data_IF_579561548018
#
_entry.id   IF_579561548018
#
_cell.length_a   1.000
_cell.length_b   1.000
_cell.length_c   1.000
_cell.angle_alpha   90.00
_cell.angle_beta   90.00
_cell.angle_gamma   90.00
#
_symmetry.space_group_name_H-M   'P 1'
#
loop_
_entity.id
_entity.type
_entity.pdbx_description
1 polymer ?
#
# COMPACT_ATOMS: atom_id res chain seq x y z
N UNK A 1 14.87 7.77 -4.82
CA UNK A 1 13.52 8.78 -4.84
C UNK A 1 14.25 9.84 -4.61
N UNK A 2 13.36 11.04 -4.81
CA UNK A 2 13.52 12.22 -5.41
C UNK A 2 13.73 13.10 -3.89
N UNK A 3 14.02 14.17 -3.45
CA UNK A 3 13.32 14.82 -1.93
C UNK A 3 12.65 16.14 -2.40
N UNK A 4 12.05 16.49 -1.32
CA UNK A 4 11.16 17.88 -1.40
C UNK A 4 12.27 18.99 -1.58
N UNK A 5 12.66 19.43 -2.35
CA UNK A 5 14.15 19.90 -2.67
C UNK A 5 13.66 21.67 -2.68
N UNK A 6 12.86 22.09 -3.35
CA UNK A 6 11.84 23.07 -3.94
C UNK A 6 10.73 23.54 -3.18
N UNK A 7 9.74 22.43 -3.52
CA UNK A 7 8.47 22.41 -2.83
C UNK A 7 8.12 21.12 -2.14
N UNK A 8 6.91 20.79 -0.92
CA UNK A 8 7.09 19.55 -0.93
C UNK A 8 6.17 18.86 -1.76
N UNK A 9 6.86 17.40 -2.31
CA UNK A 9 6.03 16.68 -3.62
C UNK A 9 5.31 16.14 -2.88
N UNK A 10 4.02 15.75 -4.10
CA UNK A 10 3.07 14.52 -3.57
C UNK A 10 2.60 13.38 -3.64
N UNK A 11 2.53 12.74 -3.26
CA UNK A 11 2.59 11.09 -3.97
C UNK A 11 0.85 10.14 -3.00
N UNK A 12 0.56 9.43 -3.47
CA UNK A 12 -0.62 8.48 -2.80
C UNK A 12 0.27 7.07 -2.80
N UNK A 13 -0.42 5.78 -1.85
CA UNK A 13 -0.11 4.87 -1.15
C UNK A 13 -0.07 3.80 -2.72
N UNK A 14 -0.96 3.76 -3.74
CA UNK A 14 -1.16 3.63 -5.04
C UNK A 14 -2.30 2.96 -5.49
N UNK A 15 -3.44 1.90 -5.05
CA UNK A 15 -4.60 1.64 -5.15
C UNK A 15 -5.63 3.25 -5.78
N UNK A 16 -6.41 2.96 -6.49
CA UNK A 16 -6.94 4.36 -7.43
C UNK A 16 -8.62 3.30 -7.71
N UNK A 17 -9.72 3.81 -7.62
CA UNK A 17 -10.71 3.44 -8.39
C UNK A 17 -10.70 2.99 -9.57
N UNK A 18 -11.48 1.84 -9.69
CA UNK A 18 -11.11 1.14 -10.67
C UNK A 18 -12.51 0.85 -11.36
N UNK A 19 -12.70 1.21 -13.34
CA UNK A 19 -14.15 1.38 -13.37
C UNK A 19 -14.35 -0.09 -13.66
N UNK A 20 -15.92 -0.07 -13.85
CA UNK A 20 -16.50 -1.21 -14.08
C UNK A 20 -15.95 -2.18 -14.99
N UNK A 21 -15.60 -1.89 -16.23
CA UNK A 21 -14.86 -2.49 -17.44
C UNK A 21 -13.80 -3.05 -16.45
N UNK A 22 -12.85 -2.28 -16.09
CA UNK A 22 -11.24 -3.13 -15.25
C UNK A 22 -11.69 -4.25 -14.12
N UNK A 23 -12.88 -3.79 -13.13
CA UNK A 23 -12.92 -4.63 -11.88
C UNK A 23 -13.71 -6.06 -12.95
N UNK A 24 -14.65 -5.70 -14.10
CA UNK A 24 -15.30 -7.03 -14.63
C UNK A 24 -14.17 -8.09 -15.22
N UNK A 25 -12.70 -7.71 -15.81
CA UNK A 25 -11.98 -7.84 -16.27
C UNK A 25 -11.40 -8.55 -15.00
N UNK A 26 -10.90 -8.32 -13.66
CA UNK A 26 -10.35 -8.82 -12.74
C UNK A 26 -11.19 -9.91 -12.52
N UNK A 27 -11.72 -9.72 -12.12
CA UNK A 27 -13.17 -10.89 -11.87
C UNK A 27 -13.33 -11.67 -12.70
N UNK A 28 -13.40 -11.80 -14.24
CA UNK A 28 -13.27 -13.09 -15.54
C UNK A 28 -11.98 -13.47 -15.24
N UNK A 29 -10.92 -12.95 -15.16
CA UNK A 29 -9.44 -13.86 -14.89
C UNK A 29 -9.46 -14.76 -13.42
N UNK A 30 -9.96 -13.93 -12.57
CA UNK A 30 -10.33 -15.05 -11.11
C UNK A 30 -11.31 -16.01 -11.18
N UNK A 31 -12.08 -16.13 -12.19
CA UNK A 31 -12.61 -17.21 -12.22
C UNK A 31 -12.53 -18.07 -13.37
N UNK A 32 -11.67 -17.52 -14.07
CA UNK A 32 -10.97 -18.49 -15.64
C UNK A 32 -11.53 -18.40 -16.73
N UNK A 33 -12.78 -17.40 -16.85
CA UNK A 33 -13.89 -16.99 -17.52
C UNK A 33 -13.55 -15.84 -18.62
N UNK A 34 -12.24 -15.77 -18.32
CA UNK A 34 -11.43 -15.10 -19.60
C UNK A 34 -11.50 -15.27 -21.01
N UNK A 35 -12.39 -14.58 -21.77
CA UNK A 35 -11.99 -15.51 -23.38
C UNK A 35 -11.13 -14.45 -24.47
N UNK A 36 -10.75 -13.61 -24.20
CA UNK A 36 -10.20 -12.77 -24.91
C UNK A 36 -9.26 -12.35 -23.65
N UNK A 37 -8.19 -13.05 -24.00
CA UNK A 37 -6.84 -12.33 -23.14
C UNK A 37 -6.22 -11.00 -24.09
N UNK A 38 -6.00 -10.87 -25.41
CA UNK A 38 -6.08 -9.39 -25.64
C UNK A 38 -7.20 -8.23 -25.29
N UNK A 39 -8.27 -8.46 -25.36
CA UNK A 39 -8.73 -7.34 -25.17
C UNK A 39 -8.81 -6.88 -23.78
N UNK A 40 -8.50 -7.94 -22.64
CA UNK A 40 -8.08 -7.76 -21.47
C UNK A 40 -7.21 -7.18 -21.38
N UNK A 41 -6.23 -7.65 -22.02
CA UNK A 41 -4.94 -6.43 -21.98
C UNK A 41 -5.27 -4.72 -22.17
N UNK A 42 -6.22 -4.63 -23.52
CA UNK A 42 -6.04 -3.77 -24.02
C UNK A 42 -6.61 -2.73 -22.60
N UNK A 43 -7.89 -3.30 -22.34
CA UNK A 43 -8.94 -2.56 -21.25
C UNK A 43 -7.71 -2.05 -19.99
N UNK A 44 -6.64 -3.38 -19.52
CA UNK A 44 -5.67 -2.74 -18.40
C UNK A 44 -5.08 -2.03 -18.81
N UNK A 45 -4.25 -2.09 -19.87
CA UNK A 45 -3.52 -0.91 -20.51
C UNK A 45 -3.98 0.67 -20.77
N UNK A 46 -5.16 0.81 -20.90
CA UNK A 46 -6.13 1.96 -21.25
C UNK A 46 -6.42 2.56 -20.15
N UNK A 47 -6.64 1.41 -18.98
CA UNK A 47 -6.72 1.62 -17.87
C UNK A 47 -5.59 2.58 -17.15
N UNK A 48 -4.40 1.92 -17.35
CA UNK A 48 -3.10 2.59 -16.85
C UNK A 48 -2.82 3.81 -17.21
N UNK A 49 -3.20 3.97 -18.27
CA UNK A 49 -2.58 5.53 -19.47
C UNK A 49 -3.73 6.48 -18.75
N UNK A 50 -5.19 5.81 -18.86
CA UNK A 50 -6.02 6.87 -17.86
C UNK A 50 -5.64 7.45 -16.83
N UNK A 51 -5.57 6.26 -15.44
CA UNK A 51 -5.12 6.87 -14.31
C UNK A 51 -4.04 7.25 -14.11
N UNK A 52 -2.93 7.15 -14.84
CA UNK A 52 -1.46 8.24 -15.11
C UNK A 52 -1.78 9.52 -15.45
N UNK A 53 -2.55 10.13 -16.26
CA UNK A 53 -2.80 10.98 -16.98
C UNK A 53 -3.84 11.61 -16.23
N UNK A 54 -4.90 11.32 -15.40
CA UNK A 54 -5.64 11.64 -14.19
C UNK A 54 -4.80 12.34 -12.96
N UNK A 55 -3.44 11.67 -12.82
CA UNK A 55 -2.53 11.74 -11.23
C UNK A 55 -1.73 13.02 -11.99
N UNK A 56 -1.62 12.73 -13.01
CA UNK A 56 -0.22 14.39 -13.88
C UNK A 56 -1.29 15.50 -14.03
N UNK A 57 -2.99 15.40 -14.37
CA UNK A 57 -3.52 16.37 -14.31
C UNK A 57 -3.90 16.99 -13.54
N UNK A 58 -4.25 16.48 -12.67
CA UNK A 58 -4.12 17.12 -10.73
C UNK A 58 -2.75 17.25 -10.28
N UNK A 59 -1.89 17.47 -10.65
CA UNK A 59 -0.39 17.84 -10.05
C UNK A 59 0.27 17.00 -9.20
N UNK A 60 0.19 15.52 -9.42
CA UNK A 60 0.79 14.81 -8.08
C UNK A 60 2.12 14.34 -8.93
N UNK A 61 2.97 14.52 -7.96
CA UNK A 61 4.14 14.18 -8.33
C UNK A 61 5.47 12.99 -8.39
N UNK A 62 4.85 12.17 -7.60
CA UNK A 62 5.18 10.62 -7.27
C UNK A 62 3.56 9.63 -8.27
N UNK A 63 3.39 9.08 -9.54
CA UNK A 63 2.53 8.32 -9.87
C UNK A 63 2.79 7.21 -9.89
N UNK A 64 1.21 6.15 -10.05
CA UNK A 64 1.52 5.22 -9.71
C UNK A 64 0.59 4.74 -10.98
N UNK A 65 0.56 3.00 -11.40
CA UNK A 65 -0.44 2.15 -12.23
C UNK A 65 -2.04 2.40 -11.60
N UNK A 66 -2.32 2.94 -10.28
CA UNK A 66 -3.12 2.62 -9.93
C UNK A 66 -3.69 1.01 -9.25
N UNK A 67 -3.14 0.35 -9.08
CA UNK A 67 -2.99 -1.08 -9.27
C UNK A 67 -4.46 -1.73 -10.43
N UNK A 68 -4.83 -1.06 -11.54
CA UNK A 68 -5.61 -1.04 -12.70
C UNK A 68 -5.23 -3.01 -12.94
N UNK A 69 -3.92 -3.80 -12.95
CA UNK A 69 -4.09 -5.03 -13.10
C UNK A 69 -3.92 -6.24 -11.92
N UNK A 70 -4.42 -5.38 -11.21
CA UNK A 70 -4.52 -6.21 -9.67
C UNK A 70 -6.25 -6.39 -9.37
N UNK A 71 -6.10 -7.61 -8.55
CA UNK A 71 -7.61 -8.14 -7.99
C UNK A 71 -7.63 -7.84 -6.68
N UNK A 72 -6.22 -7.88 -6.22
CA UNK A 72 -5.78 -7.71 -4.90
C UNK A 72 -4.45 -7.69 -4.43
N UNK A 73 -3.55 -6.05 -3.85
CA UNK A 73 -2.07 -6.12 -3.62
C UNK A 73 -1.31 -7.83 -3.14
N UNK A 74 -2.29 -8.30 -2.02
CA UNK A 74 -2.29 -9.62 -1.79
C UNK A 74 -1.96 -10.68 -2.31
N UNK A 75 -3.27 -10.99 -3.03
CA UNK A 75 -3.40 -11.99 -3.35
C UNK A 75 -3.43 -12.38 -4.92
N UNK A 76 -2.48 -11.09 -5.22
CA UNK A 76 -2.13 -10.99 -6.93
C UNK A 76 -0.89 -11.98 -7.19
N UNK A 77 -0.19 -12.73 -6.06
CA UNK A 77 1.35 -13.58 -6.24
C UNK A 77 0.42 -14.75 -6.68
N UNK A 78 -0.59 -15.20 -6.40
CA UNK A 78 -0.90 -16.19 -7.03
C UNK A 78 -1.01 -16.45 -8.43
N UNK A 79 -0.99 -15.24 -8.97
CA UNK A 79 -0.95 -15.75 -10.46
C UNK A 79 0.29 -15.77 -11.14
N UNK A 80 1.62 -15.71 -10.53
CA UNK A 80 3.10 -15.63 -11.09
C UNK A 80 3.58 -16.50 -10.00
N UNK A 81 3.04 -17.01 -8.98
CA UNK A 81 3.63 -17.84 -7.97
C UNK A 81 3.34 -19.22 -8.06
N UNK A 82 3.90 -20.62 -8.06
CA UNK A 82 3.12 -21.73 -7.66
C UNK A 82 2.91 -21.81 -6.15
N UNK A 83 2.41 -22.57 -5.73
CA UNK A 83 2.29 -23.16 -4.49
C UNK A 83 0.94 -22.61 -3.71
N UNK A 84 0.24 -21.62 -4.81
CA UNK A 84 -1.15 -21.15 -3.53
C UNK A 84 -2.23 -21.94 -4.30
N UNK A 85 -3.03 -22.16 -3.95
CA UNK A 85 -4.42 -23.15 -4.01
C UNK A 85 -5.39 -22.75 -2.84
N UNK A 86 -7.20 -23.24 -3.21
CA UNK A 86 -7.66 -23.08 -2.79
C UNK A 86 -8.83 -22.07 -2.44
N UNK A 87 -9.29 -21.86 -1.42
CA UNK A 87 -10.37 -20.35 -0.57
C UNK A 87 -10.72 -20.87 0.58
N UNK A 88 -9.76 -19.54 1.55
CA UNK A 88 -10.29 -20.23 2.76
C UNK A 88 -11.13 -18.98 3.08
N UNK A 89 -11.78 -18.62 4.00
CA UNK A 89 -12.62 -17.84 4.59
C UNK A 89 -11.85 -17.07 5.50
N UNK A 90 -12.55 -15.37 5.02
CA UNK A 90 -11.76 -14.23 5.97
C UNK A 90 -12.65 -14.27 7.14
N UNK A 91 -11.66 -14.08 8.11
CA UNK A 91 -11.87 -13.92 9.69
C UNK A 91 -12.04 -11.91 9.74
N UNK A 92 -13.25 -11.08 10.11
CA UNK A 92 -13.41 -10.06 10.09
C UNK A 92 -12.52 -9.34 11.44
N UNK A 93 -11.53 -8.11 11.37
CA UNK A 93 -10.92 -7.70 12.45
C UNK A 93 -11.12 -8.09 13.82
N UNK A 94 -10.36 -7.56 14.76
CA UNK A 94 -10.74 -8.12 16.65
C UNK A 94 -12.38 -6.87 16.70
N UNK A 95 -11.79 -5.55 16.23
CA UNK A 95 -12.55 -4.72 16.48
C UNK A 95 -14.12 -5.08 15.94
N UNK A 96 -14.06 -5.17 14.46
CA UNK A 96 -15.41 -5.74 14.07
C UNK A 96 -15.92 -6.66 14.39
N UNK A 97 -15.65 -7.73 15.03
CA UNK A 97 -16.34 -8.97 16.03
C UNK A 97 -17.40 -8.51 16.64
N UNK A 98 -16.62 -7.34 17.58
CA UNK A 98 -17.53 -6.90 19.18
C UNK A 98 -18.59 -6.31 18.25
N UNK A 99 -18.51 -6.06 16.72
CA UNK A 99 -19.86 -4.61 16.79
C UNK A 99 -20.60 -5.62 15.59
N UNK A 100 -21.47 -6.47 15.59
CA UNK A 100 -21.77 -7.43 14.69
C UNK A 100 -22.99 -6.58 13.97
N UNK A 101 -23.51 -5.45 14.29
CA UNK A 101 -24.87 -4.68 13.41
C UNK A 101 -23.38 -3.80 12.58
N UNK A 102 -22.62 -3.72 13.09
CA UNK A 102 -21.28 -2.78 11.98
C UNK A 102 -21.12 -3.76 10.94
N UNK A 103 -20.69 -4.79 11.30
CA UNK A 103 -20.22 -6.09 10.16
C UNK A 103 -21.40 -5.99 9.55
N UNK A 104 -22.57 -6.28 10.00
CA UNK A 104 -24.03 -6.60 8.84
C UNK A 104 -23.70 -5.09 7.61
N UNK A 105 -23.53 -3.87 8.32
CA UNK A 105 -23.77 -2.47 7.37
C UNK A 105 -22.81 -2.83 6.36
N UNK A 106 -21.22 -2.78 6.61
CA UNK A 106 -20.34 -2.80 5.93
C UNK A 106 -20.51 -4.39 4.52
N UNK A 107 -20.85 -5.00 5.07
CA UNK A 107 -21.31 -6.81 4.20
C UNK A 107 -22.50 -5.95 3.04
N UNK A 108 -23.25 -5.20 3.66
CA UNK A 108 -24.53 -4.58 2.55
C UNK A 108 -23.75 -3.88 1.85
N UNK A 109 -23.09 -2.60 1.84
CA UNK A 109 -22.33 -1.81 1.25
C UNK A 109 -21.26 -2.73 0.41
N UNK A 110 -20.96 -3.69 -0.15
CA UNK A 110 -20.41 -4.49 -1.00
C UNK A 110 -18.79 -4.28 -0.09
N UNK A 111 -18.57 -3.78 1.09
CA UNK A 111 -17.47 -3.28 1.40
C UNK A 111 -16.91 -4.76 2.15
N UNK A 112 -17.11 -6.20 1.52
CA UNK A 112 -16.34 -7.53 1.68
C UNK A 112 -15.46 -7.91 0.56
N UNK A 113 -14.65 -8.21 0.26
CA UNK A 113 -13.44 -8.57 -0.83
C UNK A 113 -14.17 -9.80 -0.78
N UNK A 114 -14.40 -9.73 -2.27
CA UNK A 114 -14.88 -11.01 -3.19
C UNK A 114 -14.28 -11.80 -4.10
N UNK A 115 -12.88 -11.68 -3.86
CA UNK A 115 -11.91 -12.10 -4.62
C UNK A 115 -11.41 -13.71 -3.73
N UNK A 116 -10.71 -14.29 -3.97
CA UNK A 116 -10.14 -16.00 -3.59
C UNK A 116 -9.36 -15.57 -2.29
N UNK A 117 -9.53 -16.14 -1.56
CA UNK A 117 -8.26 -16.58 -0.64
C UNK A 117 -7.22 -17.86 -0.58
N UNK A 118 -6.38 -17.75 -1.61
CA UNK A 118 -5.73 -19.09 -1.20
C UNK A 118 -4.68 -19.46 -0.34
N UNK A 119 -4.35 -20.23 0.12
CA UNK A 119 -3.59 -21.07 0.93
C UNK A 119 -1.71 -20.95 0.29
N UNK A 120 -1.05 -21.83 1.19
CA UNK A 120 0.18 -22.59 0.88
C UNK A 120 0.02 -23.60 1.21
N UNK A 121 -0.02 -24.28 -0.02
CA UNK A 121 -0.57 -25.68 -0.52
C UNK A 121 1.00 -26.50 -1.37
N UNK A 122 2.26 -26.14 -1.61
CA UNK A 122 2.93 -26.27 -2.33
C UNK A 122 4.09 -25.58 -2.14
N UNK A 123 5.06 -25.98 -2.50
CA UNK A 123 6.62 -25.00 -2.58
C UNK A 123 6.36 -23.76 -3.55
N UNK A 124 6.99 -22.51 -2.95
CA UNK A 124 6.44 -20.98 -3.54
C UNK A 124 7.95 -20.86 -4.21
N UNK A 125 7.41 -20.68 -5.94
CA UNK A 125 8.60 -20.63 -6.51
C UNK A 125 8.11 -20.09 -7.83
N UNK A 126 9.01 -18.50 -8.51
CA UNK A 126 8.23 -17.87 -9.39
C UNK A 126 7.94 -19.08 -10.51
N UNK A 127 7.16 -18.87 -10.96
CA UNK A 127 6.06 -19.53 -12.11
C UNK A 127 5.88 -18.60 -13.39
N UNK A 128 5.62 -17.40 -13.47
CA UNK A 128 5.31 -16.40 -14.54
C UNK A 128 5.51 -15.38 -13.91
N UNK A 129 6.51 -14.76 -15.12
CA UNK A 129 6.70 -13.31 -14.81
C UNK A 129 6.23 -12.51 -15.86
N UNK A 130 5.01 -12.73 -16.83
CA UNK A 130 4.63 -12.24 -18.08
C UNK A 130 3.88 -10.86 -16.84
N UNK A 131 3.02 -11.18 -16.21
CA UNK A 131 1.96 -10.20 -15.52
C UNK A 131 2.58 -9.01 -15.21
N UNK A 132 4.25 -9.52 -14.63
CA UNK A 132 5.09 -8.29 -13.99
C UNK A 132 5.35 -7.52 -15.19
N UNK A 133 6.19 -7.83 -16.24
CA UNK A 133 6.07 -7.81 -17.14
C UNK A 133 5.67 -6.42 -18.26
N UNK A 134 4.21 -6.81 -18.15
CA UNK A 134 2.79 -6.23 -18.78
C UNK A 134 2.80 -4.85 -17.55
N UNK A 135 2.92 -4.90 -16.37
CA UNK A 135 2.56 -4.06 -15.48
C UNK A 135 3.99 -2.76 -15.54
N UNK A 136 4.76 -3.39 -16.12
CA UNK A 136 6.56 -2.77 -16.16
C UNK A 136 5.90 -1.73 -17.43
N UNK A 137 5.91 -2.86 -18.09
CA UNK A 137 5.69 -2.12 -19.63
C UNK A 137 4.30 -0.82 -19.41
N UNK A 138 3.13 -1.46 -19.39
CA UNK A 138 2.27 -0.69 -19.01
C UNK A 138 2.54 0.80 -18.81
N UNK A 139 3.26 0.58 -17.26
CA UNK A 139 3.66 1.64 -16.13
C UNK A 139 4.84 2.92 -17.11
N UNK A 140 5.79 2.32 -17.91
CA UNK A 140 6.57 2.73 -18.68
C UNK A 140 6.20 3.16 -20.07
N UNK A 141 5.04 3.06 -20.59
CA UNK A 141 4.29 3.54 -21.40
C UNK A 141 3.50 4.94 -21.18
N UNK A 142 2.85 4.53 -19.68
CA UNK A 142 2.11 6.23 -19.31
C UNK A 142 2.59 7.07 -18.96
N UNK A 143 4.33 6.55 -18.17
CA UNK A 143 4.64 8.12 -17.96
C UNK A 143 5.75 8.35 -18.77
N UNK A 144 6.21 8.03 -20.38
CA UNK A 144 6.08 8.86 -21.67
C UNK A 144 5.89 10.12 -21.77
N UNK A 145 7.05 10.91 -21.03
CA UNK A 145 6.80 12.09 -21.78
C UNK A 145 5.49 12.73 -20.79
N UNK A 146 5.09 12.22 -19.51
CA UNK A 146 4.43 13.14 -18.67
C UNK A 146 5.46 13.90 -17.54
N UNK A 147 4.72 14.68 -16.91
CA UNK A 147 5.58 15.75 -16.42
C UNK A 147 5.81 15.27 -14.74
N UNK A 148 5.57 14.20 -14.63
CA UNK A 148 5.82 13.59 -13.23
C UNK A 148 7.20 13.53 -12.85
N UNK A 149 7.37 14.03 -11.65
CA UNK A 149 8.98 13.72 -11.11
C UNK A 149 9.44 12.44 -11.02
N UNK A 150 8.55 11.15 -10.28
CA UNK A 150 9.09 9.83 -10.22
C UNK A 150 7.70 8.82 -10.76
N UNK A 151 7.42 7.45 -10.77
CA UNK A 151 6.82 6.89 -10.55
C UNK A 151 7.04 5.39 -9.93
N UNK A 152 6.44 5.03 -9.40
CA UNK A 152 6.32 3.95 -8.23
C UNK A 152 5.17 2.28 -8.45
N UNK A 153 5.67 1.32 -8.09
CA UNK A 153 4.91 0.43 -8.15
C UNK A 153 4.95 -0.37 -6.66
N UNK A 154 3.68 -1.07 -6.64
CA UNK A 154 3.54 -1.76 -5.34
C UNK A 154 3.69 -3.18 -5.70
N UNK A 155 4.34 -3.71 -4.63
CA UNK A 155 4.97 -5.38 -4.00
C UNK A 155 4.60 -5.36 -2.67
N UNK A 156 4.01 -6.98 -2.53
CA UNK A 156 3.90 -7.23 -1.32
C UNK A 156 5.00 -7.44 -0.59
N UNK A 157 4.88 -7.25 1.19
CA UNK A 157 6.24 -7.47 1.30
C UNK A 157 5.75 -9.52 1.79
N UNK A 158 6.81 -10.11 2.44
CA UNK A 158 7.11 -11.49 2.82
C UNK A 158 5.76 -11.52 3.59
N UNK A 159 5.73 -10.93 4.83
CA UNK A 159 4.75 -10.68 5.70
C UNK A 159 3.23 -10.36 5.50
N UNK A 160 3.13 -9.86 4.69
CA UNK A 160 1.31 -9.76 4.74
C UNK A 160 1.02 -10.79 3.45
N UNK A 161 1.86 -11.59 2.88
CA UNK A 161 1.51 -12.71 2.04
C UNK A 161 1.44 -13.97 2.96
N UNK A 162 1.92 -14.35 3.67
CA UNK A 162 2.35 -14.97 4.67
C UNK A 162 0.96 -14.99 6.08
N UNK A 163 0.70 -13.50 6.23
CA UNK A 163 -0.98 -13.32 6.88
C UNK A 163 -2.11 -13.04 6.16
N UNK A 164 -2.25 -13.04 4.73
CA UNK A 164 -3.60 -13.60 3.76
C UNK A 164 -3.56 -14.69 3.26
N UNK A 165 -2.20 -15.24 2.95
CA UNK A 165 -2.44 -16.32 2.58
C UNK A 165 -1.74 -17.56 3.23
N UNK A 166 -2.46 -18.00 4.55
CA UNK A 166 -1.92 -19.17 5.63
C UNK A 166 -0.93 -20.48 5.02
N UNK A 167 -0.08 -20.71 5.71
CA UNK A 167 0.65 -21.90 5.56
C UNK A 167 0.28 -22.98 6.07
N UNK A 168 -0.04 -24.26 4.89
CA UNK A 168 -0.08 -25.79 5.12
C UNK A 168 0.81 -26.51 4.25
N UNK A 169 2.12 -25.97 3.91
CA UNK A 169 2.92 -26.63 3.15
C UNK A 169 4.38 -26.61 3.73
N UNK A 170 4.46 -25.62 4.67
CA UNK A 170 6.27 -25.31 5.04
C UNK A 170 5.90 -25.75 6.61
N UNK A 171 6.73 -26.65 7.19
CA UNK A 171 6.91 -27.34 8.73
C UNK A 171 6.98 -25.97 9.86
N UNK A 172 7.35 -25.13 9.18
CA UNK A 172 7.68 -23.56 9.93
C UNK A 172 6.88 -22.61 9.26
N UNK A 173 6.48 -21.72 10.14
CA UNK A 173 6.49 -20.05 9.69
C UNK A 173 7.53 -19.31 8.90
N UNK A 174 8.88 -19.68 9.44
CA UNK A 174 10.06 -19.27 9.47
C UNK A 174 10.70 -20.07 8.04
N UNK A 175 10.82 -21.15 7.90
CA UNK A 175 10.31 -21.54 6.67
C UNK A 175 9.72 -21.14 5.64
N UNK A 176 8.24 -20.60 5.54
CA UNK A 176 7.68 -20.14 4.73
C UNK A 176 7.73 -18.75 4.35
N UNK A 177 8.15 -18.06 5.32
CA UNK A 177 8.43 -16.49 5.34
C UNK A 177 9.98 -16.49 4.18
N UNK A 178 11.14 -16.98 4.31
CA UNK A 178 12.45 -17.41 4.05
C UNK A 178 11.61 -17.55 2.58
N UNK A 179 10.78 -18.78 1.99
CA UNK A 179 10.64 -18.80 0.95
C UNK A 179 10.06 -18.05 0.60
N UNK A 180 8.94 -16.85 0.65
CA UNK A 180 8.65 -15.97 0.14
C UNK A 180 9.72 -14.99 -0.34
N UNK A 181 10.56 -15.10 0.64
CA UNK A 181 11.14 -13.57 0.45
C UNK A 181 12.52 -13.32 -0.63
N UNK A 182 12.85 -15.02 -0.82
CA UNK A 182 13.56 -15.16 -1.87
C UNK A 182 12.45 -15.50 -2.91
N UNK A 183 11.64 -15.57 -3.13
CA UNK A 183 10.73 -15.36 -4.60
C UNK A 183 9.94 -14.32 -4.93
N UNK A 184 9.64 -13.64 -4.03
CA UNK A 184 9.86 -11.88 -4.06
C UNK A 184 10.73 -11.36 -4.45
N UNK A 185 12.49 -11.77 -4.04
CA UNK A 185 12.74 -10.60 -4.05
C UNK A 185 13.38 -10.59 -5.95
N UNK A 186 13.05 -11.08 -6.93
CA UNK A 186 13.45 -11.27 -8.65
C UNK A 186 12.21 -10.19 -8.76
N UNK A 187 11.08 -10.42 -8.46
CA UNK A 187 9.81 -9.14 -8.49
C UNK A 187 10.72 -8.03 -8.23
N UNK A 188 11.33 -7.68 -6.76
CA UNK A 188 11.15 -5.99 -6.21
C UNK A 188 12.77 -5.63 -7.04
N UNK A 189 13.52 -7.03 -7.74
CA UNK A 189 14.91 -5.95 -8.54
C UNK A 189 13.83 -5.99 -9.72
N UNK A 190 13.48 -6.38 -10.52
CA UNK A 190 13.10 -5.76 -11.17
C UNK A 190 11.83 -4.51 -11.98
N UNK A 191 11.03 -4.56 -10.95
CA UNK A 191 10.55 -3.40 -10.75
C UNK A 191 12.11 -1.81 -10.67
N UNK A 192 12.63 -1.93 -9.77
CA UNK A 192 13.98 -1.08 -9.64
C UNK A 192 14.67 -1.12 -11.01
N UNK A 193 15.03 -2.38 -11.62
CA UNK A 193 15.90 -2.20 -12.63
C UNK A 193 14.90 -1.56 -13.86
N UNK A 194 13.85 -1.49 -13.88
CA UNK A 194 12.73 -0.86 -14.82
C UNK A 194 13.06 0.58 -14.62
N UNK A 195 14.10 1.02 -13.46
CA UNK A 195 13.67 2.52 -13.27
C UNK A 195 12.75 3.13 -12.60
N UNK A 196 11.59 2.02 -11.98
CA UNK A 196 10.60 2.53 -11.26
C UNK A 196 10.87 2.72 -9.50
N UNK A 197 10.08 3.10 -8.87
CA UNK A 197 10.44 3.14 -7.44
C UNK A 197 9.34 1.51 -6.79
N UNK A 198 10.42 1.08 -5.74
CA UNK A 198 9.50 0.21 -5.68
C UNK A 198 8.83 0.39 -3.95
N UNK A 199 7.48 0.18 -3.67
CA UNK A 199 6.69 0.57 -3.15
C UNK A 199 6.56 -0.85 -2.34
N UNK A 200 6.84 -0.94 -0.89
CA UNK A 200 6.36 -2.57 -0.41
C UNK A 200 5.13 -2.05 0.49
N UNK A 201 3.92 -2.99 0.62
CA UNK A 201 3.02 -2.73 1.12
C UNK A 201 3.10 -3.71 2.38
N UNK A 202 3.21 -3.42 3.40
CA UNK A 202 3.80 -4.01 5.00
C UNK A 202 2.43 -4.04 5.83
N UNK A 203 0.83 -4.34 5.63
CA UNK A 203 0.09 -3.72 6.80
C UNK A 203 -0.08 -5.11 7.70
N UNK A 204 0.89 -6.40 7.36
CA UNK A 204 0.93 -7.17 8.63
C UNK A 204 2.17 -6.42 9.77
N UNK A 205 2.89 -5.70 9.73
CA UNK A 205 3.28 -4.92 10.58
C UNK A 205 2.48 -4.16 11.68
N UNK A 206 0.86 -3.99 11.10
CA UNK A 206 0.17 -3.41 11.96
C UNK A 206 -1.30 -3.53 12.14
N UNK A 207 -1.52 -4.14 10.70
CA UNK A 207 -3.12 -4.87 10.76
C UNK A 207 -3.18 -6.02 11.37
N UNK A 208 -2.06 -6.94 11.08
CA UNK A 208 -1.74 -8.30 11.60
C UNK A 208 -2.30 -8.31 13.12
N UNK A 209 -2.10 -7.24 13.98
CA UNK A 209 -2.32 -7.39 15.40
C UNK A 209 -3.55 -7.55 15.72
N UNK A 210 -5.02 -7.28 15.25
CA UNK A 210 -5.94 -7.28 15.26
C UNK A 210 -7.02 -8.38 14.31
N UNK A 211 -6.23 -8.75 13.78
CA UNK A 211 -6.32 -9.88 12.67
C UNK A 211 -5.84 -11.40 12.79
N UNK A 212 -4.94 -11.96 12.53
CA UNK A 212 -4.14 -13.17 12.54
C UNK A 212 -3.46 -13.58 13.90
N UNK A 213 -2.60 -12.22 14.30
CA UNK A 213 -2.01 -12.07 15.70
C UNK A 213 -3.05 -11.62 16.77
N UNK A 214 -4.32 -11.32 16.64
CA UNK A 214 -5.09 -11.14 17.91
C UNK A 214 -4.49 -11.76 19.10
N UNK A 215 -4.49 -13.21 18.86
CA UNK A 215 -4.14 -13.82 20.29
C UNK A 215 -2.86 -13.96 20.82
N UNK A 216 -2.12 -13.40 20.43
CA UNK A 216 -0.84 -12.76 20.87
C UNK A 216 -0.33 -11.67 22.26
N UNK A 217 0.31 -11.93 22.87
CA UNK A 217 0.71 -10.56 23.29
C UNK A 217 1.40 -9.40 22.82
N UNK A 218 1.27 -8.26 23.07
CA UNK A 218 1.86 -6.94 22.61
C UNK A 218 3.11 -7.42 22.24
N UNK A 219 4.17 -8.18 23.54
CA UNK A 219 5.30 -8.50 23.37
C UNK A 219 5.81 -9.57 22.27
N UNK A 220 4.90 -10.22 22.00
CA UNK A 220 5.09 -11.10 20.90
C UNK A 220 4.80 -10.97 19.52
N UNK A 221 3.59 -9.96 19.77
CA UNK A 221 3.36 -9.04 18.05
C UNK A 221 4.68 -8.18 17.71
N UNK A 222 5.56 -7.54 18.83
CA UNK A 222 6.19 -7.02 18.05
C UNK A 222 7.27 -7.82 17.89
N UNK A 223 7.56 -8.41 18.54
CA UNK A 223 9.28 -9.63 18.29
C UNK A 223 8.37 -10.33 17.14
N UNK A 224 7.40 -10.41 16.40
CA UNK A 224 7.18 -10.91 15.14
C UNK A 224 7.04 -9.73 14.22
N UNK A 225 6.74 -8.83 14.19
CA UNK A 225 6.95 -7.67 13.75
C UNK A 225 8.41 -7.31 13.07
N UNK A 226 9.42 -7.65 14.00
CA UNK A 226 10.96 -7.23 14.17
C UNK A 226 11.25 -8.58 13.15
N UNK A 227 10.71 -9.97 13.44
CA UNK A 227 10.78 -10.73 12.24
C UNK A 227 10.71 -10.75 11.09
N UNK A 228 9.39 -9.83 10.74
CA UNK A 228 9.00 -9.61 9.15
C UNK A 228 9.83 -8.77 8.91
N UNK A 229 10.13 -7.82 9.29
CA UNK A 229 11.25 -6.84 8.87
C UNK A 229 12.59 -7.28 8.49
N UNK A 230 13.20 -7.87 9.51
CA UNK A 230 14.80 -8.73 8.99
C UNK A 230 14.18 -9.51 7.65
N UNK A 231 12.89 -10.22 7.72
CA UNK A 231 12.71 -10.85 6.54
C UNK A 231 12.82 -10.61 5.33
N UNK A 232 12.25 -9.09 5.26
CA UNK A 232 12.00 -8.30 4.06
C UNK A 232 13.62 -7.73 4.00
N UNK A 233 14.00 -7.14 5.05
CA UNK A 233 15.32 -6.58 4.36
C UNK A 233 16.14 -7.75 3.94
N UNK A 234 16.40 -9.10 4.35
CA UNK A 234 16.88 -10.00 3.39
C UNK A 234 15.90 -9.88 1.86
N UNK A 235 14.87 -10.08 1.42
CA UNK A 235 14.21 -9.96 0.67
C UNK A 235 14.83 -8.67 -0.25
N UNK A 236 15.11 -7.55 0.04
CA UNK A 236 15.51 -6.08 -0.18
C UNK A 236 17.18 -6.45 -0.55
N UNK A 237 17.89 -7.41 -0.32
CA UNK A 237 19.36 -7.30 -0.09
C UNK A 237 19.99 -6.92 -1.30
N UNK A 238 19.46 -7.00 -2.54
CA UNK A 238 20.20 -6.50 -3.97
C UNK A 238 19.48 -4.97 -4.01
N UNK A 239 18.41 -4.89 -3.55
CA UNK A 239 17.96 -3.44 -3.51
C UNK A 239 18.19 -2.37 -3.20
N UNK A 240 19.03 -0.75 -3.73
CA UNK A 240 18.93 -0.31 -3.01
C UNK A 240 18.01 0.69 -1.84
N UNK A 241 18.71 1.10 -1.01
CA UNK A 241 17.31 1.32 0.16
C UNK A 241 16.67 3.14 -0.51
N UNK A 242 16.94 3.64 -1.41
CA UNK A 242 16.93 4.84 -1.98
C UNK A 242 16.03 4.56 -3.25
N UNK A 243 16.08 3.26 -3.58
CA UNK A 243 14.78 3.32 -4.54
C UNK A 243 13.68 2.21 -3.64
N UNK A 244 13.38 2.29 -2.50
CA UNK A 244 12.28 1.71 -2.26
C UNK A 244 11.58 2.39 -0.98
N UNK A 245 10.20 2.64 -1.05
CA UNK A 245 9.48 3.40 0.57
C UNK A 245 8.78 1.67 0.60
N UNK A 246 8.07 2.02 1.76
CA UNK A 246 7.37 1.19 2.54
C UNK A 246 6.26 1.62 2.69
N UNK A 247 5.03 0.91 2.59
CA UNK A 247 3.51 1.60 3.21
C UNK A 247 3.63 0.32 4.65
N UNK A 248 2.85 1.38 6.17
CA UNK A 248 2.40 0.44 6.83
C UNK A 248 1.14 0.71 7.19
N UNK A 249 0.28 -0.37 7.55
CA UNK A 249 -1.27 0.10 7.62
C UNK A 249 -2.20 -0.59 8.65
N UNK A 250 -2.78 0.23 8.88
CA UNK A 250 -3.99 -0.56 10.50
C UNK A 250 -5.31 -1.26 9.68
N UNK A 251 -5.72 -1.25 8.33
CA UNK A 251 -6.50 -1.67 7.63
C UNK A 251 -7.84 -0.35 6.96
N UNK A 252 -7.85 -0.45 5.17
CA UNK A 252 -8.35 0.52 5.14
C UNK A 252 -10.26 -0.09 4.95
N UNK A 253 -10.56 0.39 6.24
CA UNK A 253 -12.13 0.24 6.48
C UNK A 253 -12.51 1.06 7.73
N UNK A 254 -13.98 1.47 7.49
CA UNK A 254 -14.41 2.72 7.91
C UNK A 254 -14.35 1.48 9.61
N UNK A 255 -14.06 1.28 10.63
CA UNK A 255 -14.70 0.63 11.32
C UNK A 255 -13.57 1.15 12.66
N UNK A 256 -14.01 0.58 13.98
CA UNK A 256 -13.50 1.26 15.42
C UNK A 256 -11.75 1.40 15.79
N UNK A 257 -11.09 0.40 14.90
CA UNK A 257 -9.87 0.63 15.07
C UNK A 257 -9.69 0.78 16.58
N UNK A 258 -9.72 0.21 17.36
CA UNK A 258 -9.80 0.78 19.09
C UNK A 258 -8.61 -0.80 19.81
N UNK A 259 -8.65 -1.25 18.18
CA UNK A 259 -7.34 -2.89 18.71
C UNK A 259 -6.28 -2.22 17.96
N UNK A 260 -5.92 -1.24 17.25
CA UNK A 260 -4.80 -0.99 16.80
C UNK A 260 -3.46 -1.05 17.20
N UNK A 261 -2.33 -1.14 16.93
CA UNK A 261 -0.94 -1.52 17.70
C UNK A 261 -0.76 0.29 17.86
N UNK A 262 -0.33 0.77 18.75
CA UNK A 262 0.06 2.38 19.09
C UNK A 262 1.29 2.46 17.98
N UNK A 263 1.66 3.40 17.44
CA UNK A 263 2.32 4.07 16.37
C UNK A 263 3.69 4.36 17.99
N UNK A 264 3.69 4.53 18.94
CA UNK A 264 4.78 4.60 19.65
C UNK A 264 5.49 2.99 19.87
N UNK A 265 4.85 2.16 19.90
CA UNK A 265 5.18 0.23 19.81
C UNK A 265 6.30 0.27 18.52
N UNK A 266 5.15 0.65 17.79
CA UNK A 266 5.60 0.12 16.19
C UNK A 266 6.91 0.83 15.45
N UNK A 267 6.85 1.99 15.86
CA UNK A 267 8.08 2.96 15.44
C UNK A 267 9.31 2.85 15.56
N UNK A 268 9.83 2.30 16.52
CA UNK A 268 11.25 1.75 16.74
C UNK A 268 11.56 0.10 15.88
N UNK A 269 10.14 -0.34 15.33
CA UNK A 269 10.28 -1.29 14.71
C UNK A 269 10.44 -1.25 13.36
N UNK A 270 9.71 -0.52 12.59
CA UNK A 270 9.50 -0.05 11.09
C UNK A 270 10.91 0.74 10.68
N UNK A 271 11.41 1.63 11.72
CA UNK A 271 12.63 2.53 11.37
C UNK A 271 13.76 1.50 10.78
N UNK A 272 14.03 -0.04 11.31
CA UNK A 272 14.91 -1.04 11.27
C UNK A 272 14.83 -1.25 9.54
N UNK A 273 13.75 -0.89 9.01
CA UNK A 273 13.40 -1.72 7.80
C UNK A 273 14.51 -0.80 6.97
N UNK A 274 14.96 -1.71 5.83
CA UNK A 274 15.66 -0.80 4.56
C UNK A 274 15.40 -0.08 3.63
N UNK A 275 13.89 -0.23 3.47
CA UNK A 275 13.35 1.00 2.47
C UNK A 275 14.02 2.49 3.07
N UNK A 276 14.07 3.42 2.45
CA UNK A 276 14.34 4.77 2.23
C UNK A 276 13.17 5.52 3.10
N UNK A 277 12.28 5.40 2.53
CA UNK A 277 10.79 6.25 3.09
C UNK A 277 9.96 5.41 3.68
N UNK A 278 9.06 5.89 4.45
CA UNK A 278 8.07 4.84 5.56
C UNK A 278 6.58 6.02 5.44
N UNK A 279 5.73 5.47 4.50
CA UNK A 279 4.63 5.49 4.03
C UNK A 279 3.49 5.51 5.97
N UNK A 280 2.63 5.56 6.09
CA UNK A 280 1.74 5.63 7.22
C UNK A 280 0.30 6.14 7.44
N UNK A 281 -0.45 6.22 8.04
CA UNK A 281 -1.58 6.93 8.36
C UNK A 281 -1.13 7.57 9.68
N UNK A 282 -1.85 9.08 9.00
CA UNK A 282 -2.04 9.80 9.91
C UNK A 282 -3.05 11.42 9.31
N UNK A 283 -4.08 11.23 8.52
CA UNK A 283 -5.26 11.91 8.60
C UNK A 283 -6.39 11.68 9.34
N UNK A 284 -6.43 10.04 9.40
CA UNK A 284 -7.64 9.59 10.41
C UNK A 284 -7.74 10.11 11.47
N UNK A 285 -8.80 9.84 11.99
CA UNK A 285 -9.00 10.27 13.32
C UNK A 285 -8.83 9.46 14.54
N UNK A 286 -7.88 8.08 14.52
CA UNK A 286 -7.10 6.90 15.32
C UNK A 286 -6.30 7.23 15.18
N UNK A 287 -5.31 7.58 14.15
CA UNK A 287 -3.88 7.97 14.10
C UNK A 287 -3.39 9.55 13.60
N UNK A 288 -3.97 10.11 13.88
CA UNK A 288 -4.07 11.73 13.80
C UNK A 288 -3.04 12.43 14.42
N UNK A 289 -3.09 11.87 15.78
CA UNK A 289 -2.53 12.43 17.23
C UNK A 289 -1.17 11.72 17.04
N UNK A 290 -0.51 11.03 16.13
CA UNK A 290 0.65 10.07 16.85
C UNK A 290 1.55 10.49 15.82
N UNK A 291 1.43 11.84 15.06
CA UNK A 291 2.42 12.46 15.16
C UNK A 291 3.45 13.26 15.58
N UNK A 292 2.91 13.31 17.08
CA UNK A 292 3.55 13.82 18.93
C UNK A 292 4.78 12.36 18.69
N UNK A 293 4.34 11.12 18.75
CA UNK A 293 5.52 10.33 18.83
C UNK A 293 6.99 10.33 17.64
N UNK A 294 6.85 11.00 17.03
CA UNK A 294 7.17 10.74 15.82
C UNK A 294 8.44 12.66 16.28
N UNK A 295 7.87 13.50 17.33
CA UNK A 295 8.46 14.25 17.95
C UNK A 295 10.02 13.70 19.12
N UNK A 296 9.23 12.60 19.83
CA UNK A 296 10.26 11.78 20.80
C UNK A 296 11.14 10.90 20.41
N UNK A 297 10.98 10.96 19.55
CA UNK A 297 11.37 9.52 18.48
C UNK A 297 12.99 9.90 17.61
N UNK A 298 14.37 9.47 17.37
CA UNK A 298 14.98 9.94 16.92
C UNK A 298 14.88 9.19 15.45
N UNK A 299 14.52 9.87 14.57
CA UNK A 299 14.11 9.84 13.21
C UNK A 299 15.69 9.62 12.68
N UNK A 300 16.20 8.24 11.80
CA UNK A 300 17.44 8.03 11.32
C UNK A 300 17.36 9.18 9.75
N UNK A 301 18.59 9.85 9.43
CA UNK A 301 18.63 11.32 8.66
C UNK A 301 18.56 10.82 7.40
N UNK A 302 19.03 9.50 6.99
CA UNK A 302 18.73 9.21 5.65
C UNK A 302 17.11 8.62 5.34
N UNK A 303 16.08 8.91 6.37
CA UNK A 303 14.59 8.43 6.33
C UNK A 303 13.86 9.86 5.52
N UNK A 304 13.27 9.59 4.74
CA UNK A 304 12.08 10.25 4.32
C UNK A 304 10.41 9.69 5.23
N UNK A 305 9.70 10.60 5.31
CA UNK A 305 8.39 10.45 6.20
C UNK A 305 7.33 10.88 4.67
N UNK A 306 6.54 9.96 4.70
CA UNK A 306 5.84 10.23 3.70
C UNK A 306 4.25 9.70 4.73
N UNK A 307 3.08 10.88 5.67
CA UNK A 307 2.09 10.58 6.49
C UNK A 307 1.45 11.00 5.29
N UNK A 308 0.58 10.07 5.69
CA UNK A 308 -1.02 10.17 5.35
C UNK A 308 -1.50 11.01 5.69
N UNK A 309 -1.66 12.82 4.80
CA UNK A 309 -2.43 13.53 4.97
C UNK A 309 -3.95 14.19 4.47
N UNK A 310 -4.25 12.82 3.93
CA UNK A 310 -5.83 12.21 3.48
C UNK A 310 -6.44 10.82 4.15
N UNK A 311 -7.01 11.08 4.66
CA UNK A 311 -7.83 9.88 5.00
C UNK A 311 -8.68 9.44 4.08
N UNK A 312 -8.24 7.60 3.65
CA UNK A 312 -9.01 7.14 2.42
C UNK A 312 -10.62 6.55 2.84
N UNK A 313 -11.10 6.58 3.96
CA UNK A 313 -12.01 5.61 4.31
C UNK A 313 -13.79 6.66 4.54
N UNK A 314 -12.91 7.84 4.41
CA UNK A 314 -14.46 8.62 4.32
C UNK A 314 -14.63 9.60 3.03
N UNK A 315 -16.02 9.94 2.74
CA UNK A 315 -16.24 11.18 2.12
C UNK A 315 -15.87 12.72 1.58
N UNK A 316 -15.21 12.99 2.88
CA UNK A 316 -15.06 14.35 3.16
C UNK A 316 -13.84 14.43 2.44
N UNK A 317 -13.70 15.90 1.59
CA UNK A 317 -12.83 16.37 1.23
C UNK A 317 -11.69 17.26 1.90
N UNK A 318 -10.93 16.72 2.70
CA UNK A 318 -9.88 17.72 3.43
C UNK A 318 -9.96 19.02 3.08
N UNK A 319 -9.64 20.43 3.70
CA UNK A 319 -9.63 21.49 3.36
C UNK A 319 -7.95 21.76 3.32
N UNK A 320 -7.76 22.09 2.04
CA UNK A 320 -5.88 21.88 1.83
C UNK A 320 -5.19 22.72 3.38
N UNK A 321 -6.03 24.10 4.16
CA UNK A 321 -5.20 24.41 5.27
C UNK A 321 -5.18 22.98 6.28
N UNK A 322 -5.80 22.48 5.94
CA UNK A 322 -6.15 21.15 7.31
C UNK A 322 -4.61 20.35 6.42
N UNK A 323 -4.54 20.16 4.71
CA UNK A 323 -3.31 19.33 4.76
C UNK A 323 -2.18 19.98 5.21
N UNK A 324 -2.27 21.35 4.58
CA UNK A 324 -1.00 21.98 4.69
C UNK A 324 -0.48 22.10 6.27
N UNK A 325 -1.35 22.09 7.44
CA UNK A 325 -0.78 21.81 9.09
C UNK A 325 -0.77 20.41 9.01
N UNK A 326 -0.81 19.61 8.52
CA UNK A 326 -0.52 18.08 8.63
C UNK A 326 0.76 18.11 8.08
N UNK A 327 1.02 18.59 6.83
CA UNK A 327 2.34 18.77 6.30
C UNK A 327 3.38 19.24 7.34
N UNK A 328 3.54 20.46 7.72
CA UNK A 328 4.34 21.39 8.55
C UNK A 328 4.58 20.86 9.82
N UNK A 329 3.71 20.19 10.56
CA UNK A 329 3.89 19.13 11.34
C UNK A 329 5.08 18.30 11.34
N UNK A 330 5.22 17.37 10.17
CA UNK A 330 6.38 16.45 9.90
C UNK A 330 7.13 17.17 9.42
N UNK A 331 7.46 18.14 8.89
CA UNK A 331 8.38 19.18 8.37
C UNK A 331 8.80 19.89 9.78
N UNK A 332 8.50 20.18 10.37
CA UNK A 332 9.05 20.83 12.04
C UNK A 332 10.25 19.73 12.55
N UNK A 333 9.70 18.41 11.98
CA UNK A 333 10.28 16.94 13.16
C UNK A 333 11.36 16.59 12.12
N UNK A 334 11.53 16.43 11.09
CA UNK A 334 12.54 15.76 10.19
C UNK A 334 13.18 16.68 9.20
N UNK A 335 12.62 18.13 8.72
CA UNK A 335 13.28 18.81 7.63
C UNK A 335 12.14 18.29 6.84
N UNK A 336 11.80 20.15 6.45
CA UNK A 336 10.88 20.12 5.13
C UNK A 336 11.63 19.04 3.42
N UNK A 337 12.60 19.11 3.28
CA UNK A 337 13.06 18.31 2.41
C UNK A 337 13.19 16.78 2.68
N UNK A 338 12.54 16.24 3.50
CA UNK A 338 12.52 14.68 4.03
C UNK A 338 10.65 14.45 4.45
N UNK A 339 10.30 15.39 3.71
CA UNK A 339 8.35 15.36 3.83
C UNK A 339 8.03 15.12 2.45
N UNK A 340 6.80 14.45 2.09
CA UNK A 340 6.71 13.48 0.99
C UNK A 340 4.57 13.88 1.07
N UNK A 341 4.34 14.71 1.29
CA UNK A 341 2.36 14.29 1.16
C UNK A 341 1.75 12.58 0.62
N UNK A 342 1.49 12.34 1.66
CA UNK A 342 0.63 11.25 0.88
C UNK A 342 -0.89 10.72 1.51
N UNK A 343 -1.48 9.57 1.73
CA UNK A 343 -2.76 8.99 1.59
C UNK A 343 -2.25 7.98 2.77
N UNK A 344 -3.15 8.45 3.38
CA UNK A 344 -3.53 7.39 4.72
C UNK A 344 -3.19 5.73 4.13
N UNK A 345 -4.06 5.53 3.04
CA UNK A 345 -4.08 4.02 2.04
C UNK A 345 -4.45 4.23 0.71
N UNK A 346 -4.47 3.15 0.31
CA UNK A 346 -5.33 3.67 -1.44
C UNK A 346 -6.43 3.49 -1.09
N UNK A 347 -7.24 4.16 -2.75
CA UNK A 347 -8.87 4.53 -2.65
C UNK A 347 -9.31 3.60 -3.05
N UNK A 348 -8.92 2.03 -3.50
CA UNK A 348 -9.06 1.19 -4.58
C UNK A 348 -8.47 -0.07 -4.01
N UNK A 349 -8.63 -0.08 -2.70
CA UNK A 349 -7.50 -1.76 -2.25
C UNK A 349 -7.90 -3.30 -2.61
N UNK A 350 -8.79 -2.98 -3.28
CA UNK A 350 -9.23 -4.42 -4.07
C UNK A 350 -9.98 -3.85 -4.67
N UNK A 351 -10.28 -5.03 -5.99
CA UNK A 351 -11.03 -5.01 -6.86
C UNK A 351 -13.11 -4.56 -6.45
N UNK A 352 -13.36 -3.78 -6.68
CA UNK A 352 -14.96 -4.14 -6.42
C UNK A 352 -14.98 -3.59 -5.04
N UNK A 353 -13.90 -3.18 -3.89
CA UNK A 353 -14.25 -2.68 -2.88
C UNK A 353 -13.52 -1.08 -2.69
N UNK A 354 -14.25 -0.08 -2.31
CA UNK A 354 -13.70 1.55 -2.41
C UNK A 354 -15.37 2.09 -1.44
N UNK A 355 -14.46 2.57 -0.45
CA UNK A 355 -15.11 3.29 0.94
C UNK A 355 -15.48 5.02 0.43
N UNK A 356 -14.48 5.39 -0.61
CA UNK A 356 -14.64 6.49 -1.08
C UNK A 356 -15.27 6.24 -2.80
N UNK A 357 -16.14 7.39 -2.89
CA UNK A 357 -16.79 7.34 -4.25
C UNK A 357 -15.59 7.86 -5.28
N UNK A 358 -15.55 7.29 -6.37
CA UNK A 358 -14.41 7.95 -7.44
C UNK A 358 -14.15 9.14 -7.45
N UNK A 359 -14.87 9.94 -8.08
CA UNK A 359 -14.49 11.73 -7.76
C UNK A 359 -14.25 11.87 -7.04
N UNK A 360 -14.97 11.44 -5.71
CA UNK A 360 -14.33 12.47 -4.31
C UNK A 360 -12.96 11.86 -4.55
N UNK A 361 -12.11 10.71 -4.43
CA UNK A 361 -11.33 9.95 -4.79
C UNK A 361 -10.49 11.44 -5.31
N UNK A 362 -10.14 11.98 -6.27
CA UNK A 362 -9.49 12.58 -6.90
C UNK A 362 -10.03 13.97 -6.31
N UNK A 363 -10.65 14.24 -6.16
CA UNK A 363 -10.92 15.85 -5.74
C UNK A 363 -10.12 16.17 -4.23
N UNK A 364 -10.29 15.15 -3.43
CA UNK A 364 -9.40 14.51 -1.85
C UNK A 364 -7.86 14.82 -2.76
N UNK A 365 -7.34 14.17 -3.96
CA UNK A 365 -5.90 14.66 -4.13
C UNK A 365 -5.73 15.95 -4.92
N UNK A 366 -6.77 16.47 -5.25
CA UNK A 366 -6.74 18.30 -5.30
C UNK A 366 -6.68 18.52 -5.01
N UNK A 367 -7.36 18.29 -3.24
CA UNK A 367 -7.13 19.02 -2.27
C UNK A 367 -5.57 19.38 -1.36
N UNK A 368 -4.92 17.85 -1.49
CA UNK A 368 -3.59 17.23 -1.28
C UNK A 368 -2.66 18.08 -1.57
N UNK A 369 -2.85 18.44 -2.92
CA UNK A 369 -1.90 19.07 -4.11
C UNK A 369 -2.06 20.49 -3.69
N UNK A 370 -2.94 21.39 -3.82
CA UNK A 370 -3.29 22.62 -2.90
C UNK A 370 -2.76 22.72 -1.66
N UNK A 371 -2.91 21.64 -0.75
CA UNK A 371 -2.20 21.64 0.64
C UNK A 371 -0.55 21.63 0.65
N UNK A 372 -0.07 20.89 -0.04
CA UNK A 372 1.15 20.61 -0.42
C UNK A 372 1.72 22.48 -0.62
N UNK A 373 1.22 23.05 -2.32
CA UNK A 373 0.79 24.06 -2.60
C UNK A 373 1.33 25.08 -1.62
N UNK A 374 0.72 24.88 -0.29
CA UNK A 374 0.43 26.08 0.71
C UNK A 374 1.50 25.75 1.94
N UNK A 375 1.45 24.48 2.10
CA UNK A 375 2.88 24.19 3.10
C UNK A 375 4.30 24.75 2.57
N UNK A 376 4.63 24.66 1.51
CA UNK A 376 5.81 24.88 0.25
C UNK A 376 6.11 25.92 0.35
N UNK A 377 5.27 27.04 0.14
CA UNK A 377 4.92 28.66 -0.03
C UNK A 377 4.91 29.21 1.47
N UNK A 378 5.14 28.18 2.59
CA UNK A 378 5.27 28.86 4.12
C UNK A 378 6.59 28.59 4.82
N UNK A 379 6.85 27.18 3.81
CA UNK A 379 7.98 26.80 4.46
C UNK A 379 9.40 27.21 3.67
N UNK A 380 9.56 27.56 2.39
CA UNK A 380 10.07 28.21 1.66
C UNK A 380 10.40 29.30 1.41
N UNK A 381 9.60 30.13 2.74
CA UNK A 381 9.52 31.83 2.36
C UNK A 381 10.31 32.53 3.32
#
# INVERSE_FOLDING_TARGET
MHLSTDRILTTHVGSLPRSKAVTGVLFARERGDSLDAGADAAVITDAVAEVVRRQVAIGIDVVSDGEMSKISYATYIAQRFSGFGGDTPREPGQDLVEFPGLLTKLAERGSTAKYRRPRCIGAVTVQHTEPLQADLANMRAAIKGAPAVEAFLNAASPGVIALFQPNDYYRSQDDYLSALAEALRSEYEAIVAAGIVLQIDAPDLAMGRHTMYRNRSMEEFETLAAQHIEVLNHALRNVPANRVRMHVCWGNYEGPHHHDVPMQRLLPIVLKAKPQALLFEAANPRHAHEWAVFQDTRIPADKILIPGVLATTTNYIEHPLLVAERIERFAAIVGRERVIAGTDCGFGTFAGFGPVEPDIAYLKLAAMVEGARIASKRLWS
#
